data_IF_511997707386
#
_entry.id   IF_511997707386
#
_cell.length_a   1.000
_cell.length_b   1.000
_cell.length_c   1.000
_cell.angle_alpha   90.00
_cell.angle_beta   90.00
_cell.angle_gamma   90.00
#
_symmetry.space_group_name_H-M   'P 1'
#
loop_
_entity.id
_entity.type
_entity.pdbx_description
1 polymer ?
#
# COMPACT_ATOMS: atom_id res chain seq x y z
N UNK A 1 3.44 -19.59 38.38
CA UNK A 1 3.98 -18.10 37.88
C UNK A 1 4.49 -18.88 36.70
N UNK A 2 4.92 -19.61 36.44
CA UNK A 2 5.21 -20.28 35.01
C UNK A 2 4.17 -20.25 33.57
N UNK A 3 3.07 -20.64 34.15
CA UNK A 3 1.82 -20.51 32.77
C UNK A 3 1.19 -19.20 32.86
N UNK A 4 1.41 -18.00 33.56
CA UNK A 4 1.39 -16.49 33.37
C UNK A 4 2.07 -16.11 32.46
N UNK A 5 3.32 -16.53 32.06
CA UNK A 5 4.66 -15.88 31.33
C UNK A 5 4.51 -16.95 29.54
N UNK A 6 3.84 -17.80 30.29
CA UNK A 6 3.42 -18.80 28.44
C UNK A 6 2.47 -17.62 28.00
N UNK A 7 1.16 -17.42 28.77
CA UNK A 7 0.31 -16.82 28.18
C UNK A 7 0.58 -15.37 27.49
N UNK A 8 1.52 -14.39 28.74
CA UNK A 8 1.75 -13.38 27.71
C UNK A 8 2.49 -13.33 26.73
N UNK A 9 3.23 -14.57 26.06
CA UNK A 9 3.95 -14.46 24.74
C UNK A 9 3.32 -14.96 24.12
N UNK A 10 1.81 -15.56 23.67
CA UNK A 10 0.98 -16.01 23.15
C UNK A 10 0.50 -14.41 22.79
N UNK A 11 0.36 -13.69 23.33
CA UNK A 11 -0.73 -12.39 23.04
C UNK A 11 0.07 -11.30 22.41
N UNK A 12 1.29 -11.28 22.52
CA UNK A 12 2.13 -10.50 21.71
C UNK A 12 2.60 -10.72 20.29
N UNK A 13 2.28 -11.80 19.67
CA UNK A 13 2.46 -11.76 18.09
C UNK A 13 1.22 -11.16 17.47
N UNK A 14 1.44 -9.72 17.39
CA UNK A 14 0.59 -9.42 16.28
C UNK A 14 1.25 -10.11 15.07
N UNK A 15 0.86 -11.34 14.07
CA UNK A 15 1.68 -11.21 12.65
C UNK A 15 0.99 -9.86 11.96
N UNK A 16 1.59 -9.36 11.59
CA UNK A 16 1.28 -8.71 10.36
C UNK A 16 1.84 -9.44 8.97
N UNK A 17 0.62 -10.14 9.04
CA UNK A 17 0.01 -11.01 7.84
C UNK A 17 0.53 -10.28 6.54
N UNK A 18 1.07 -10.43 5.53
CA UNK A 18 0.94 -9.55 4.49
C UNK A 18 0.11 -10.44 3.51
N UNK A 19 -0.90 -9.36 2.78
CA UNK A 19 -1.61 -9.67 2.19
C UNK A 19 -0.82 -10.44 0.48
N UNK A 20 -1.38 -11.24 0.29
CA UNK A 20 -1.26 -11.19 -1.29
C UNK A 20 -2.63 -11.43 -1.77
N UNK A 21 -3.19 -10.86 -2.78
CA UNK A 21 -4.27 -10.81 -3.31
C UNK A 21 -4.69 -11.94 -4.38
N UNK A 22 -5.93 -12.63 -4.24
CA UNK A 22 -6.18 -13.34 -5.71
C UNK A 22 -6.29 -12.71 -7.30
N UNK A 23 -6.26 -13.07 -8.26
CA UNK A 23 -6.09 -12.94 -9.15
C UNK A 23 -7.14 -11.51 -9.61
N UNK A 24 -8.52 -12.41 -9.37
CA UNK A 24 -10.08 -11.89 -9.65
C UNK A 24 -10.24 -10.94 -8.10
N UNK A 25 -9.87 -10.81 -6.99
CA UNK A 25 -10.33 -10.01 -5.98
C UNK A 25 -9.31 -8.96 -6.68
N UNK A 26 -7.94 -9.04 -6.89
CA UNK A 26 -7.50 -8.34 -7.24
C UNK A 26 -8.02 -7.31 -8.46
N UNK A 27 -8.11 -8.37 -9.74
CA UNK A 27 -9.24 -7.49 -10.52
C UNK A 27 -10.59 -6.54 -10.58
N UNK A 28 -11.45 -6.83 -9.40
CA UNK A 28 -12.19 -6.49 -8.99
C UNK A 28 -12.41 -5.49 -8.17
N UNK A 29 -10.88 -5.21 -7.41
CA UNK A 29 -10.50 -3.99 -6.54
C UNK A 29 -9.73 -2.70 -7.27
N UNK A 30 -9.39 -3.37 -8.90
CA UNK A 30 -8.70 -2.01 -9.68
C UNK A 30 -9.94 -1.64 -10.49
N UNK A 31 -10.71 -2.34 -10.82
CA UNK A 31 -12.12 -1.68 -11.21
C UNK A 31 -12.67 -1.01 -10.77
N UNK A 32 -13.00 -1.10 -9.11
CA UNK A 32 -13.62 -0.52 -8.78
C UNK A 32 -13.09 1.19 -7.99
N UNK A 33 -11.92 0.87 -7.76
CA UNK A 33 -10.67 1.65 -8.13
C UNK A 33 -10.44 2.46 -9.62
N UNK A 34 -11.46 2.20 -10.64
CA UNK A 34 -11.10 3.36 -11.55
C UNK A 34 -9.88 3.31 -12.28
N UNK A 35 -8.92 2.09 -12.06
CA UNK A 35 -8.33 1.46 -13.31
C UNK A 35 -8.26 1.38 -14.49
N UNK A 36 -8.99 0.68 -14.69
CA UNK A 36 -9.63 0.19 -16.24
C UNK A 36 -9.86 0.98 -17.35
N UNK A 37 -8.87 1.55 -17.99
CA UNK A 37 -8.52 2.08 -19.36
C UNK A 37 -8.33 3.73 -18.75
N UNK A 38 -7.90 3.39 -17.49
CA UNK A 38 -6.78 4.72 -16.44
C UNK A 38 -5.80 5.10 -17.85
N UNK A 39 -5.33 6.63 -18.43
CA UNK A 39 -4.54 7.05 -19.09
C UNK A 39 -4.55 5.67 -20.21
N UNK A 40 -5.58 5.17 -20.70
CA UNK A 40 -5.64 3.89 -22.21
C UNK A 40 -4.87 2.67 -21.73
N UNK A 41 -4.51 2.46 -20.22
CA UNK A 41 -4.25 0.96 -19.64
C UNK A 41 -4.86 0.16 -19.29
N UNK A 42 -5.71 -0.76 -19.90
CA UNK A 42 -6.45 -1.91 -19.63
C UNK A 42 -6.01 -2.24 -18.09
N UNK A 43 -7.82 -2.97 -17.57
CA UNK A 43 -7.47 -3.40 -16.32
C UNK A 43 -6.43 -4.80 -16.46
N UNK A 44 -6.40 -5.68 -17.93
CA UNK A 44 -5.91 -7.00 -17.75
C UNK A 44 -4.26 -6.63 -17.98
N UNK A 45 -3.74 -5.04 -18.55
CA UNK A 45 -2.66 -4.87 -18.18
C UNK A 45 -2.31 -4.81 -16.76
N UNK A 46 -3.15 -3.75 -15.61
CA UNK A 46 -2.75 -3.46 -14.32
C UNK A 46 -2.28 -5.14 -14.03
N UNK A 47 -3.80 -5.80 -13.82
CA UNK A 47 -3.12 -7.42 -13.65
C UNK A 47 -2.19 -8.02 -13.92
N UNK A 48 -1.84 -7.70 -15.23
CA UNK A 48 -0.40 -8.53 -15.92
C UNK A 48 0.44 -8.16 -15.02
N UNK A 49 0.70 -6.62 -14.99
CA UNK A 49 1.70 -5.86 -14.24
C UNK A 49 1.84 -6.21 -13.22
N UNK A 50 0.84 -6.32 -12.03
CA UNK A 50 0.89 -6.74 -10.84
C UNK A 50 1.34 -8.36 -10.38
N UNK A 51 0.89 -9.44 -11.38
CA UNK A 51 1.27 -10.67 -11.47
C UNK A 51 3.10 -10.68 -11.55
N UNK A 52 3.45 -9.95 -12.40
CA UNK A 52 5.22 -10.17 -12.82
C UNK A 52 6.06 -9.33 -11.87
N UNK A 53 5.59 -8.38 -11.27
CA UNK A 53 6.26 -7.10 -10.42
C UNK A 53 6.25 -8.27 -9.08
N UNK A 54 5.21 -8.17 -8.33
CA UNK A 54 5.62 -8.92 -7.05
C UNK A 54 4.16 -10.05 -6.86
N UNK A 55 3.92 -10.75 -7.79
CA UNK A 55 2.80 -12.23 -7.39
C UNK A 55 1.58 -11.88 -6.72
N UNK A 56 0.83 -10.44 -6.61
CA UNK A 56 0.01 -9.83 -6.37
C UNK A 56 0.41 -9.91 -4.63
N UNK A 57 2.04 -9.59 -4.20
CA UNK A 57 2.09 -9.47 -2.90
C UNK A 57 2.27 -7.98 -2.39
N UNK A 58 1.00 -7.66 -1.26
CA UNK A 58 1.44 -6.22 -1.18
C UNK A 58 2.76 -5.75 -0.02
N UNK A 59 3.61 -6.43 0.16
CA UNK A 59 4.50 -6.54 1.54
C UNK A 59 5.66 -6.56 0.34
N UNK A 60 6.12 -7.00 -0.85
CA UNK A 60 6.93 -7.28 -1.56
C UNK A 60 7.77 -6.23 -1.68
N UNK A 61 9.29 -6.14 -1.70
CA UNK A 61 10.45 -5.63 -1.84
C UNK A 61 11.33 -6.42 -2.14
N UNK A 62 11.69 -4.92 -3.13
CA UNK A 62 13.07 -5.49 -4.06
C UNK A 62 14.19 -4.16 -4.11
N UNK A 63 15.63 -4.70 -3.33
CA UNK A 63 16.79 -3.78 -2.94
C UNK A 63 17.84 -3.72 -4.40
N UNK A 64 17.32 -2.24 -4.91
CA UNK A 64 18.09 -2.54 -6.22
C UNK A 64 19.73 -1.69 -6.10
N UNK A 65 20.60 -2.34 -5.85
CA UNK A 65 22.04 -2.08 -5.10
C UNK A 65 23.05 -1.44 -6.19
N UNK A 66 22.49 -0.91 -7.65
CA UNK A 66 23.17 0.01 -8.36
C UNK A 66 22.82 1.40 -8.34
N UNK A 67 21.98 1.74 -7.53
CA UNK A 67 21.68 2.86 -7.10
C UNK A 67 20.73 3.25 -5.64
N UNK A 68 20.65 1.79 -5.23
CA UNK A 68 20.74 2.00 -3.71
C UNK A 68 19.07 2.25 -3.58
N UNK A 69 18.35 2.53 -4.38
CA UNK A 69 16.71 2.36 -4.06
C UNK A 69 15.67 1.11 -3.84
N UNK A 70 14.81 0.86 -3.57
CA UNK A 70 14.04 -0.01 -2.82
C UNK A 70 12.77 -0.34 -4.04
N UNK A 71 11.91 -0.86 -4.39
CA UNK A 71 11.01 -1.12 -5.01
C UNK A 71 9.83 -1.71 -4.04
N UNK A 72 8.51 -1.49 -3.81
CA UNK A 72 7.82 -1.34 -2.92
C UNK A 72 6.15 -1.88 -3.33
N UNK A 73 6.04 -3.04 -2.83
CA UNK A 73 4.64 -3.01 -2.77
C UNK A 73 4.00 -4.09 -4.19
N UNK A 74 2.66 -4.14 -4.25
CA UNK A 74 2.03 -4.38 -5.20
C UNK A 74 2.21 -4.47 -6.50
N UNK A 75 3.06 -2.86 -7.30
CA UNK A 75 3.50 -2.72 -7.93
C UNK A 75 4.63 -2.15 -8.40
N UNK A 76 5.16 -2.86 -7.34
CA UNK A 76 6.42 -2.67 -7.17
C UNK A 76 7.11 -1.29 -7.31
N UNK A 77 6.57 -0.66 -6.90
CA UNK A 77 6.71 1.46 -6.77
C UNK A 77 8.23 1.75 -6.36
N UNK A 78 9.02 2.35 -7.26
CA UNK A 78 10.70 2.68 -6.85
C UNK A 78 10.94 4.00 -5.98
N UNK A 79 11.48 3.82 -4.72
CA UNK A 79 11.74 5.03 -3.85
C UNK A 79 12.50 5.84 -4.45
N UNK A 80 13.52 5.41 -5.56
CA UNK A 80 14.09 6.91 -6.11
C UNK A 80 13.22 8.17 -7.07
N UNK A 81 11.53 7.93 -7.09
CA UNK A 81 11.30 8.58 -8.10
C UNK A 81 9.56 9.03 -7.27
N UNK A 82 9.54 7.94 -6.63
CA UNK A 82 8.07 8.01 -6.37
C UNK A 82 7.46 7.88 -5.06
N UNK A 83 8.27 7.67 -3.94
CA UNK A 83 7.69 7.41 -2.13
C UNK A 83 9.53 8.04 -1.48
N UNK A 84 8.45 8.15 -0.04
CA UNK A 84 10.38 8.28 0.23
C UNK A 84 10.54 7.23 1.09
N UNK A 85 11.46 6.59 1.67
CA UNK A 85 11.64 5.50 2.07
C UNK A 85 12.95 6.19 3.46
N UNK A 86 13.42 7.39 3.82
CA UNK A 86 14.62 7.82 4.73
C UNK A 86 15.87 7.76 4.17
N UNK A 87 15.82 6.86 3.19
CA UNK A 87 17.59 6.17 2.98
C UNK A 87 17.61 6.36 1.40
N UNK A 88 16.92 6.22 0.45
CA UNK A 88 17.51 6.24 -1.28
C UNK A 88 17.89 7.86 -1.49
N UNK A 89 19.05 7.55 -1.40
CA UNK A 89 19.79 8.75 -1.89
C UNK A 89 18.96 9.90 -3.41
N UNK A 90 19.15 11.18 -2.91
CA UNK A 90 18.85 11.85 -4.00
C UNK A 90 17.19 11.78 -4.34
N UNK A 91 16.28 11.13 -3.94
CA UNK A 91 14.49 10.68 -4.18
C UNK A 91 14.22 11.96 -4.47
N UNK A 92 13.21 11.70 -5.30
CA UNK A 92 11.99 12.98 -5.72
C UNK A 92 10.58 12.76 -5.05
N UNK A 93 10.22 11.69 -4.45
CA UNK A 93 8.89 11.36 -3.52
C UNK A 93 7.62 12.34 -4.32
N UNK A 94 7.64 11.89 -5.86
CA UNK A 94 6.55 12.43 -6.53
C UNK A 94 5.29 11.97 -6.72
N UNK A 95 4.83 11.00 -5.74
CA UNK A 95 3.78 10.64 -5.19
C UNK A 95 3.70 11.38 -3.81
N UNK A 96 4.30 12.04 -2.97
CA UNK A 96 3.97 12.88 -1.78
C UNK A 96 3.94 11.87 -0.82
N UNK A 97 4.51 10.69 -0.59
CA UNK A 97 3.86 9.58 0.49
C UNK A 97 5.02 8.74 0.76
N UNK A 98 4.89 8.41 2.13
CA UNK A 98 5.96 7.16 2.50
C UNK A 98 5.90 5.80 1.74
N UNK A 99 7.47 5.33 1.51
CA UNK A 99 7.12 3.80 0.71
C UNK A 99 6.61 2.67 1.75
N UNK A 100 6.87 2.97 3.03
CA UNK A 100 6.00 1.90 4.19
C UNK A 100 6.29 3.32 5.01
N UNK A 101 4.66 2.27 5.97
CA UNK A 101 4.38 3.21 7.14
C UNK A 101 5.22 3.25 8.37
N UNK A 102 5.50 4.78 8.47
CA UNK A 102 6.15 5.00 9.64
C UNK A 102 5.25 5.07 11.09
N UNK A 103 5.80 3.38 11.35
CA UNK A 103 5.65 3.12 12.96
C UNK A 103 6.65 4.29 14.00
N UNK A 104 5.88 5.44 13.94
CA UNK A 104 6.72 6.42 15.14
C UNK A 104 5.85 5.77 16.25
N UNK A 105 6.06 4.87 16.91
CA UNK A 105 5.48 4.40 18.42
C UNK A 105 5.43 5.84 19.00
N UNK A 106 5.74 7.40 19.07
CA UNK A 106 6.13 8.31 19.40
C UNK A 106 4.50 9.34 18.80
N UNK A 107 3.82 8.33 18.15
CA UNK A 107 2.68 9.90 17.61
C UNK A 107 1.46 9.58 18.40
N UNK A 108 1.46 8.72 19.37
CA UNK A 108 -0.10 8.50 20.30
C UNK A 108 0.37 9.52 21.78
N UNK A 109 1.24 9.59 22.22
CA UNK A 109 1.21 10.14 23.97
C UNK A 109 1.58 11.42 23.94
N UNK A 110 1.88 12.06 22.99
CA UNK A 110 2.35 13.40 23.43
C UNK A 110 1.31 15.17 22.51
N UNK A 111 0.74 14.47 21.48
CA UNK A 111 0.08 15.20 20.94
C UNK A 111 -1.12 14.51 20.76
N UNK A 112 -1.90 14.04 21.29
CA UNK A 112 -3.30 13.85 21.54
C UNK A 112 -3.43 14.56 22.72
N UNK A 113 -2.26 15.08 23.95
CA UNK A 113 -2.75 15.49 24.99
C UNK A 113 -3.32 17.29 24.83
N UNK A 114 -2.67 17.75 23.54
CA UNK A 114 -2.93 18.97 23.10
C UNK A 114 -4.11 19.62 22.73
N UNK A 115 -4.37 19.00 21.68
CA UNK A 115 -5.70 19.05 20.93
C UNK A 115 -7.45 19.00 21.69
N UNK A 116 -7.13 17.48 22.55
CA UNK A 116 -8.11 17.30 23.53
C UNK A 116 -8.57 18.54 24.34
N UNK A 117 -7.57 19.03 24.70
CA UNK A 117 -7.69 20.69 25.79
C UNK A 117 -8.38 21.75 25.48
N UNK A 118 -8.54 21.86 23.71
CA UNK A 118 -8.73 22.56 22.89
C UNK A 118 -10.80 22.26 22.42
N UNK A 119 -11.33 20.94 22.65
CA UNK A 119 -12.59 21.03 21.95
C UNK A 119 -13.13 20.53 23.50
N UNK A 120 -14.01 21.48 24.15
CA UNK A 120 -14.96 21.59 25.42
C UNK A 120 -16.10 19.95 24.95
N UNK A 121 -16.05 19.22 24.52
CA UNK A 121 -16.58 18.51 24.12
C UNK A 121 -16.94 17.50 25.49
N UNK A 122 -17.98 17.02 25.97
CA UNK A 122 -18.72 16.29 26.59
C UNK A 122 -18.41 14.99 26.82
N UNK A 123 -17.92 14.11 27.83
CA UNK A 123 -16.89 13.12 27.60
C UNK A 123 -18.38 12.02 27.45
N UNK A 124 -19.11 11.56 25.89
CA UNK A 124 -19.91 10.46 25.49
C UNK A 124 -18.73 9.33 25.54
N UNK A 125 -19.23 8.42 26.27
CA UNK A 125 -18.37 7.31 27.10
C UNK A 125 -18.83 5.81 25.99
N UNK A 126 -18.15 6.03 24.59
CA UNK A 126 -18.48 4.97 23.12
C UNK A 126 -17.79 3.65 23.65
N UNK A 127 -18.18 2.33 23.56
CA UNK A 127 -18.20 1.48 24.42
C UNK A 127 -16.45 1.43 23.67
N UNK A 128 -15.81 0.05 23.70
CA UNK A 128 -13.92 0.49 23.64
C UNK A 128 -14.29 -0.08 22.14
N UNK A 129 -14.77 -0.83 21.28
CA UNK A 129 -15.25 -1.55 19.88
C UNK A 129 -15.36 -0.23 19.16
N UNK A 130 -16.19 0.67 19.65
CA UNK A 130 -16.40 1.89 19.14
C UNK A 130 -15.12 2.70 19.05
N UNK A 131 -14.48 3.38 19.58
CA UNK A 131 -13.81 3.66 20.23
C UNK A 131 -12.73 3.58 19.10
N UNK A 132 -12.24 2.53 19.03
CA UNK A 132 -11.15 1.66 18.19
C UNK A 132 -11.81 1.92 17.08
N UNK A 133 -12.64 1.54 16.55
CA UNK A 133 -13.25 1.51 15.21
C UNK A 133 -12.73 3.05 14.45
N UNK A 134 -13.72 4.26 15.38
CA UNK A 134 -13.08 5.19 15.69
C UNK A 134 -12.23 5.95 14.95
N UNK A 135 -11.15 5.60 16.36
CA UNK A 135 -9.33 5.84 16.09
C UNK A 135 -8.93 5.29 14.95
N UNK A 136 -9.49 4.25 14.37
CA UNK A 136 -8.93 3.88 12.91
C UNK A 136 -9.06 4.81 12.03
N UNK A 137 -10.56 5.35 12.09
CA UNK A 137 -10.77 6.28 10.97
C UNK A 137 -10.52 7.71 10.96
N UNK A 138 -9.53 7.90 12.07
CA UNK A 138 -9.43 9.74 12.74
C UNK A 138 -7.74 9.35 12.16
N UNK A 139 -6.82 8.86 12.03
CA UNK A 139 -5.85 8.86 11.65
C UNK A 139 -5.18 8.33 10.17
N UNK A 140 -5.10 9.60 9.52
CA UNK A 140 -4.81 9.41 7.99
C UNK A 140 -3.50 9.14 7.66
N UNK A 141 -2.63 9.06 8.77
CA UNK A 141 -1.23 8.88 8.54
C UNK A 141 -0.46 7.02 8.05
N UNK A 142 -1.44 6.27 9.26
CA UNK A 142 -1.26 5.13 8.93
C UNK A 142 -1.81 4.16 7.71
N UNK A 143 -2.53 5.07 6.82
CA UNK A 143 -3.38 4.45 5.47
C UNK A 143 -2.25 5.13 4.48
N UNK A 144 -1.12 5.64 4.51
CA UNK A 144 -0.39 6.49 3.77
C UNK A 144 0.74 6.19 2.76
N UNK A 145 1.09 4.27 3.26
CA UNK A 145 2.21 4.03 2.70
C UNK A 145 2.05 2.87 1.40
N UNK A 146 2.88 2.46 1.23
CA UNK A 146 2.30 1.08 -0.55
C UNK A 146 2.56 -0.25 0.27
N UNK A 147 2.71 -0.28 1.59
CA UNK A 147 2.82 -1.86 1.90
C UNK A 147 1.54 -2.52 2.74
N UNK A 148 0.47 -1.38 2.97
CA UNK A 148 -0.95 -1.49 3.04
C UNK A 148 -1.45 -2.36 2.27
N UNK A 149 -2.23 -3.48 2.84
CA UNK A 149 -3.11 -4.58 2.60
C UNK A 149 -4.51 -3.79 2.08
N UNK A 150 -4.57 -2.75 1.79
CA UNK A 150 -5.36 -2.00 1.51
C UNK A 150 -4.86 -1.03 0.51
N UNK A 151 -4.68 -1.53 -0.25
CA UNK A 151 -4.22 -0.98 -1.71
C UNK A 151 -4.56 0.36 -2.29
N UNK A 152 -4.88 1.26 -1.87
CA UNK A 152 -5.43 2.33 -2.35
C UNK A 152 -5.05 3.30 -2.59
N UNK A 153 -3.86 3.67 -1.82
CA UNK A 153 -3.09 4.46 -1.80
C UNK A 153 -1.60 4.35 -2.87
N UNK A 154 -1.44 2.71 -2.91
CA UNK A 154 -0.70 1.94 -4.32
C UNK A 154 -1.25 2.36 -5.21
N UNK A 155 -2.43 2.13 -5.70
CA UNK A 155 -3.20 2.81 -6.82
C UNK A 155 -3.14 4.34 -7.15
N UNK A 156 -2.79 5.23 -6.46
CA UNK A 156 -3.25 6.38 -6.66
C UNK A 156 -1.84 7.04 -6.84
N UNK A 157 -0.74 6.26 -6.45
CA UNK A 157 0.65 6.33 -6.65
C UNK A 157 0.71 6.08 -8.07
N UNK A 158 0.57 4.72 -8.68
CA UNK A 158 0.04 4.14 -9.72
C UNK A 158 0.00 4.97 -10.89
N UNK A 159 -1.84 5.54 -10.58
CA UNK A 159 -2.39 6.66 -11.54
C UNK A 159 -1.26 7.70 -11.85
N UNK A 160 -0.99 8.33 -10.46
CA UNK A 160 0.53 9.73 -10.79
C UNK A 160 1.62 8.67 -12.11
N UNK A 161 2.00 7.65 -11.43
CA UNK A 161 3.40 7.28 -12.39
C UNK A 161 3.06 7.33 -14.30
N UNK A 162 1.22 6.62 -14.06
CA UNK A 162 1.32 6.44 -15.90
C UNK A 162 0.62 7.33 -16.44
N UNK A 163 0.79 8.77 -15.48
CA UNK A 163 0.85 10.39 -16.45
C UNK A 163 2.09 11.08 -17.16
N UNK A 164 2.89 10.40 -16.31
CA UNK A 164 4.46 10.64 -17.20
C UNK A 164 4.62 10.24 -18.41
N UNK A 165 5.21 10.63 -19.31
CA UNK A 165 5.42 10.29 -21.02
C UNK A 165 5.62 8.76 -21.12
N UNK A 166 6.31 8.13 -19.90
CA UNK A 166 6.43 6.68 -20.21
C UNK A 166 5.44 6.37 -19.87
N UNK A 167 4.08 6.89 -19.86
CA UNK A 167 2.94 5.69 -19.30
C UNK A 167 2.96 4.48 -18.36
N UNK A 168 2.64 3.26 -18.61
CA UNK A 168 2.51 1.81 -18.10
C UNK A 168 4.35 1.47 -18.33
N UNK A 169 5.17 1.78 -19.52
CA UNK A 169 6.42 1.43 -19.57
C UNK A 169 6.95 2.05 -18.75
N UNK A 170 6.91 2.82 -18.09
CA UNK A 170 7.23 3.49 -16.54
C UNK A 170 7.92 1.61 -16.34
N UNK A 171 7.24 0.66 -16.17
CA UNK A 171 7.47 -0.76 -15.26
C UNK A 171 8.06 -1.24 -16.50
N UNK A 172 9.53 -1.91 -16.03
CA UNK A 172 10.50 -3.30 -16.90
C UNK A 172 9.47 -4.21 -16.90
N UNK A 173 9.11 -5.07 -15.96
CA UNK A 173 8.09 -6.28 -16.15
C UNK A 173 6.95 -6.47 -17.13
N UNK A 174 6.37 -4.81 -17.26
CA UNK A 174 5.42 -4.89 -18.13
C UNK A 174 6.09 -4.83 -19.47
N UNK A 175 6.72 -4.15 -19.70
CA UNK A 175 7.74 -4.05 -20.48
C UNK A 175 8.15 -5.55 -21.15
N UNK A 176 8.65 -6.44 -20.59
CA UNK A 176 8.96 -7.55 -21.15
C UNK A 176 7.70 -8.75 -20.81
N UNK A 177 6.75 -8.79 -20.09
CA UNK A 177 5.67 -9.39 -19.79
C UNK A 177 4.54 -9.95 -20.16
N UNK A 178 3.95 -8.26 -20.50
CA UNK A 178 2.81 -7.87 -20.88
C UNK A 178 2.73 -7.19 -22.04
N UNK A 179 3.41 -6.44 -21.96
CA UNK A 179 3.29 -5.29 -23.76
C UNK A 179 3.07 -6.57 -24.90
N UNK A 180 2.37 -6.12 -25.85
CA UNK A 180 2.22 -7.01 -26.70
C UNK A 180 1.90 -8.69 -27.26
N UNK A 181 1.07 -9.02 -25.56
CA UNK A 181 0.51 -10.49 -25.49
C UNK A 181 -0.80 -10.60 -25.54
N UNK A 182 -1.22 -11.53 -25.46
CA UNK A 182 -2.80 -11.50 -25.35
C UNK A 182 -3.01 -11.35 -23.62
N UNK A 183 -3.82 -10.93 -23.21
CA UNK A 183 -3.63 -10.55 -21.55
C UNK A 183 -5.11 -10.85 -21.02
N UNK A 184 -5.88 -11.29 -22.07
CA UNK A 184 -7.40 -11.91 -21.30
C UNK A 184 -7.37 -12.79 -20.36
N UNK A 185 -6.40 -13.53 -20.26
CA UNK A 185 -6.35 -14.46 -19.34
C UNK A 185 -6.41 -14.01 -17.78
N UNK A 186 -6.02 -12.93 -17.69
CA UNK A 186 -5.44 -12.15 -16.50
C UNK A 186 -7.24 -11.98 -15.93
N UNK A 187 -7.76 -11.41 -16.70
CA UNK A 187 -9.38 -11.10 -16.75
C UNK A 187 -10.48 -12.15 -16.06
N UNK A 188 -10.12 -13.26 -17.38
CA UNK A 188 -10.76 -14.32 -17.45
C UNK A 188 -11.17 -14.83 -16.23
N UNK A 189 -12.79 -15.40 -16.26
CA UNK A 189 -13.93 -15.44 -15.20
C UNK A 189 -13.66 -14.59 -13.79
N UNK A 190 -13.49 -13.57 -14.21
CA UNK A 190 -13.73 -12.58 -13.06
C UNK A 190 -14.73 -12.06 -12.75
N UNK A 191 -15.41 -11.30 -13.89
CA UNK A 191 -16.94 -11.29 -13.90
C UNK A 191 -16.58 -9.57 -13.82
N UNK A 192 -15.24 -9.25 -14.28
CA UNK A 192 -15.25 -7.22 -14.63
C UNK A 192 -14.94 -6.83 -15.97
#
# INVERSE_FOLDING_TARGET
MKALLVLGFLLLSASVQAKTYERCEFARTLKRNGMSGYYGVSLADWVCLAQHESNYNTQARNYNPGDQSTDYGIFQINSRYWCNDGKTPRAKNACGIPCSAVVTEKSSKHQQRRDILSLGTASIHLSGSLWETLLRNVNPAVHTSLLQDDITQAIQCAKRVVRDPQGIRAWVAWQRHCKNRDLSGYIRNCGV
#
